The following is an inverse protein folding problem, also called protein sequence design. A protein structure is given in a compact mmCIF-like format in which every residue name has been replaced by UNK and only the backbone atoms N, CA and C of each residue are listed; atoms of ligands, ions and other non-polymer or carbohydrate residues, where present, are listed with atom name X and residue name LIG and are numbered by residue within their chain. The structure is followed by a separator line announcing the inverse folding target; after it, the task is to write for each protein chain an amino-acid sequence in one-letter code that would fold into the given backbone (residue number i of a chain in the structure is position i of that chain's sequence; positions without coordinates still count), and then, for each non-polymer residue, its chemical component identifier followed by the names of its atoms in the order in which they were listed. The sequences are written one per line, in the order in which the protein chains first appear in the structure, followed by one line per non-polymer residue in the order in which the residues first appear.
data_IF_984513031829
#
_entry.id   IF_984513031829
#
_cell.length_a   1.000
_cell.length_b   1.000
_cell.length_c   1.000
_cell.angle_alpha   90.00
_cell.angle_beta   90.00
_cell.angle_gamma   90.00
#
_symmetry.space_group_name_H-M   'P 1'
#
loop_
_entity.id
_entity.type
_entity.pdbx_description
1 polymer ?
#
# COMPACT_ATOMS: atom_id res chain seq x y z
N UNK A 1 0.26 28.61 -9.68
CA UNK A 1 0.19 29.05 -11.09
C UNK A 1 0.79 30.21 -11.49
N UNK A 2 1.78 29.93 -12.30
CA UNK A 2 2.63 31.23 -13.25
C UNK A 2 1.36 31.55 -14.25
N UNK A 3 1.57 32.68 -14.03
CA UNK A 3 0.43 33.76 -14.68
C UNK A 3 0.97 34.43 -15.77
N UNK A 4 1.06 33.35 -17.48
CA UNK A 4 1.37 33.88 -18.30
C UNK A 4 1.09 35.52 -18.54
N UNK A 5 2.51 36.86 -18.49
CA UNK A 5 1.34 37.83 -18.63
C UNK A 5 0.88 37.92 -20.30
N UNK A 6 -0.51 38.59 -20.39
CA UNK A 6 -0.91 38.78 -21.83
C UNK A 6 -0.27 39.66 -22.39
N UNK A 7 -0.01 40.01 -24.06
CA UNK A 7 0.54 41.45 -24.83
C UNK A 7 0.45 42.23 -24.32
N UNK A 8 -1.11 42.91 -23.87
CA UNK A 8 -1.50 44.13 -22.89
C UNK A 8 -1.20 44.22 -21.47
N UNK A 9 -0.62 43.63 -20.43
CA UNK A 9 0.06 43.58 -19.14
C UNK A 9 1.61 43.69 -19.64
N UNK A 10 2.04 42.92 -20.71
CA UNK A 10 3.59 43.57 -20.91
C UNK A 10 3.54 44.23 -21.98
N UNK A 11 2.83 45.00 -22.33
CA UNK A 11 3.22 46.56 -23.03
C UNK A 11 2.66 47.66 -21.96
N UNK A 12 1.54 47.46 -20.99
CA UNK A 12 1.40 48.39 -19.78
C UNK A 12 2.51 48.58 -19.09
N UNK A 13 3.23 47.23 -18.78
CA UNK A 13 4.35 47.59 -17.72
C UNK A 13 5.54 48.37 -18.51
N UNK A 14 5.75 48.37 -19.64
CA UNK A 14 7.36 48.53 -20.45
C UNK A 14 6.81 50.21 -20.06
N UNK A 15 5.04 50.56 -20.60
CA UNK A 15 4.73 51.73 -20.82
C UNK A 15 4.64 52.75 -19.42
N UNK A 16 4.70 51.73 -18.48
CA UNK A 16 4.71 52.47 -17.16
C UNK A 16 6.50 52.99 -16.69
N UNK A 17 6.97 51.66 -17.18
CA UNK A 17 8.13 51.36 -16.15
C UNK A 17 8.93 52.67 -17.18
N UNK A 18 8.65 53.02 -18.30
CA UNK A 18 9.08 54.52 -19.46
C UNK A 18 8.60 55.79 -18.27
N UNK A 19 7.75 55.66 -18.71
CA UNK A 19 7.31 57.13 -17.73
C UNK A 19 7.77 56.82 -16.72
N UNK A 20 7.80 56.22 -15.72
CA UNK A 20 8.25 56.27 -14.19
C UNK A 20 10.28 56.68 -14.26
N UNK A 21 11.03 56.40 -15.36
CA UNK A 21 11.94 56.69 -15.28
C UNK A 21 12.32 58.18 -16.35
N UNK A 22 11.47 58.45 -16.96
CA UNK A 22 11.86 59.46 -17.47
C UNK A 22 10.85 60.88 -17.63
N UNK A 23 9.82 60.44 -17.22
CA UNK A 23 8.38 61.50 -16.62
C UNK A 23 7.98 61.79 -17.83
N UNK A 24 8.40 61.34 -18.91
CA UNK A 24 7.31 61.48 -20.53
C UNK A 24 6.34 60.30 -20.61
N UNK A 25 4.91 60.98 -20.91
CA UNK A 25 4.25 60.05 -21.31
C UNK A 25 4.33 59.53 -23.06
N UNK A 26 4.02 58.28 -23.47
CA UNK A 26 4.09 57.79 -25.02
C UNK A 26 2.96 58.14 -25.59
N UNK A 27 3.25 59.12 -26.45
CA UNK A 27 1.81 59.00 -27.84
C UNK A 27 1.44 58.14 -28.35
N UNK A 28 0.78 57.74 -28.54
CA UNK A 28 -0.27 56.60 -29.30
C UNK A 28 0.69 56.92 -30.96
N UNK A 29 1.01 55.40 -31.21
CA UNK A 29 1.73 55.58 -32.52
C UNK A 29 2.61 56.60 -32.95
N UNK A 30 3.26 56.84 -31.94
CA UNK A 30 4.99 57.38 -32.12
C UNK A 30 5.91 56.10 -32.22
N UNK A 31 7.08 56.46 -32.56
CA UNK A 31 7.65 55.36 -32.75
C UNK A 31 8.26 54.99 -31.86
N UNK A 32 8.17 55.21 -30.48
CA UNK A 32 8.33 54.36 -29.33
C UNK A 32 7.17 53.69 -28.82
N UNK A 33 5.90 54.37 -29.16
CA UNK A 33 4.63 53.24 -28.91
C UNK A 33 4.87 51.88 -29.56
N UNK A 34 5.57 51.92 -31.09
CA UNK A 34 5.35 51.23 -31.71
C UNK A 34 6.88 49.75 -31.51
N UNK A 35 7.69 50.68 -31.05
CA UNK A 35 8.91 49.50 -30.25
C UNK A 35 8.30 48.94 -29.64
N UNK A 36 7.53 48.95 -28.59
CA UNK A 36 7.36 48.90 -27.25
C UNK A 36 5.91 47.63 -27.68
N UNK A 37 4.92 47.84 -28.30
CA UNK A 37 4.41 46.97 -29.00
C UNK A 37 5.38 45.60 -29.48
N UNK A 38 6.07 45.87 -30.65
CA UNK A 38 6.96 44.97 -31.28
C UNK A 38 7.59 43.82 -30.00
N UNK A 39 7.90 44.85 -29.07
CA UNK A 39 8.74 43.99 -28.20
C UNK A 39 8.43 43.41 -27.26
N UNK A 40 6.58 43.91 -27.00
CA UNK A 40 5.43 43.34 -25.93
C UNK A 40 4.96 41.86 -26.87
N UNK A 41 5.07 42.25 -28.17
CA UNK A 41 4.77 40.70 -29.45
C UNK A 41 5.85 39.71 -28.72
N UNK A 42 6.90 40.17 -29.30
CA UNK A 42 8.04 39.12 -28.96
C UNK A 42 8.43 38.28 -27.54
N UNK A 43 8.10 38.84 -26.79
CA UNK A 43 7.76 38.58 -24.90
C UNK A 43 6.87 37.80 -24.63
N UNK A 44 5.50 38.33 -25.67
CA UNK A 44 4.56 37.61 -25.49
C UNK A 44 4.66 35.93 -25.95
N UNK A 45 5.38 36.01 -27.79
CA UNK A 45 5.64 34.78 -28.29
C UNK A 45 6.79 33.66 -26.98
N UNK A 46 7.79 34.51 -26.79
CA UNK A 46 8.30 33.49 -26.09
C UNK A 46 8.23 33.32 -24.04
N UNK A 47 7.15 33.72 -23.53
CA UNK A 47 5.95 33.76 -22.93
C UNK A 47 5.29 32.23 -22.76
N UNK A 48 4.41 31.86 -24.51
CA UNK A 48 4.07 31.03 -25.21
C UNK A 48 4.72 29.62 -25.05
N UNK A 49 5.70 30.38 -26.19
CA UNK A 49 6.91 28.94 -26.34
C UNK A 49 7.23 28.25 -24.82
N UNK A 50 7.72 28.99 -23.78
CA UNK A 50 8.38 28.72 -22.50
C UNK A 50 7.35 27.87 -22.03
N UNK A 51 6.04 28.16 -21.80
CA UNK A 51 4.90 27.28 -21.69
C UNK A 51 4.25 26.21 -22.37
N UNK A 52 4.38 26.27 -23.36
CA UNK A 52 4.26 24.76 -24.05
C UNK A 52 5.08 24.01 -23.84
N UNK A 53 6.53 24.45 -23.72
CA UNK A 53 7.88 23.18 -23.73
C UNK A 53 7.77 23.13 -21.88
N UNK A 54 7.07 23.81 -21.39
CA UNK A 54 6.76 23.20 -19.68
C UNK A 54 6.28 21.95 -20.02
N UNK A 55 5.18 21.56 -20.87
CA UNK A 55 3.70 20.23 -20.71
C UNK A 55 4.69 19.25 -21.05
N UNK A 56 5.70 18.98 -21.67
CA UNK A 56 6.47 17.54 -22.09
C UNK A 56 6.99 17.12 -20.73
N UNK A 57 7.33 17.83 -20.12
CA UNK A 57 7.86 17.79 -18.44
C UNK A 57 7.38 16.88 -17.59
N UNK A 58 5.73 17.05 -17.32
CA UNK A 58 5.04 16.47 -16.68
C UNK A 58 4.75 15.00 -17.54
N UNK A 59 5.27 13.88 -16.93
CA UNK A 59 4.61 12.82 -17.47
C UNK A 59 3.48 12.17 -17.62
N UNK A 60 2.73 13.01 -17.20
CA UNK A 60 1.37 12.67 -17.21
C UNK A 60 1.01 13.19 -18.07
N UNK A 61 1.35 14.43 -18.82
CA UNK A 61 0.98 15.20 -19.84
C UNK A 61 1.38 14.67 -21.32
N UNK A 62 2.39 13.70 -21.15
CA UNK A 62 3.04 13.05 -22.45
C UNK A 62 1.94 12.49 -23.50
N UNK A 63 1.90 11.92 -24.41
CA UNK A 63 1.22 11.32 -25.37
C UNK A 63 1.76 10.79 -25.92
N UNK A 64 1.46 9.80 -27.40
CA UNK A 64 2.12 9.41 -28.42
C UNK A 64 3.72 9.07 -28.69
N UNK A 65 4.31 9.43 -29.73
CA UNK A 65 5.64 9.71 -29.67
C UNK A 65 6.41 9.94 -28.43
N UNK A 66 6.26 11.14 -27.45
CA UNK A 66 6.52 11.57 -26.65
C UNK A 66 6.48 10.77 -25.18
N UNK A 67 5.44 9.89 -25.23
CA UNK A 67 5.55 9.38 -24.41
C UNK A 67 6.03 7.61 -24.24
N UNK A 68 5.86 7.61 -26.08
CA UNK A 68 7.20 5.98 -26.09
C UNK A 68 8.60 6.36 -25.88
N UNK A 69 8.79 7.73 -26.28
CA UNK A 69 10.10 8.08 -25.76
C UNK A 69 10.76 8.13 -24.42
N UNK A 70 9.46 8.72 -23.99
CA UNK A 70 9.84 8.14 -21.69
C UNK A 70 9.77 7.06 -21.66
N UNK A 71 9.20 6.22 -22.09
CA UNK A 71 9.01 4.78 -21.99
C UNK A 71 10.26 3.92 -21.93
N UNK A 72 10.44 4.16 -23.49
CA UNK A 72 12.30 3.53 -23.88
C UNK A 72 13.01 4.05 -23.16
N UNK A 73 13.08 5.37 -22.35
CA UNK A 73 13.74 5.52 -21.14
C UNK A 73 14.17 4.93 -20.33
N UNK A 74 13.06 4.49 -19.57
CA UNK A 74 12.65 3.48 -18.32
C UNK A 74 12.70 2.12 -18.86
N UNK A 75 12.88 1.51 -19.75
CA UNK A 75 13.13 -0.01 -20.44
C UNK A 75 11.36 -0.11 -20.19
N UNK A 76 10.34 0.29 -20.08
CA UNK A 76 9.41 -0.17 -20.44
C UNK A 76 8.37 0.35 -22.00
N UNK A 77 9.08 -0.22 -22.89
CA UNK A 77 8.32 0.03 -24.03
C UNK A 77 6.96 -0.22 -24.42
N UNK A 78 6.22 0.32 -25.10
CA UNK A 78 4.55 0.09 -25.69
C UNK A 78 4.25 -1.13 -25.58
N UNK A 79 3.39 -1.78 -25.48
CA UNK A 79 2.80 -3.11 -25.96
C UNK A 79 1.60 -2.56 -26.89
N UNK A 80 1.88 -3.76 -27.98
CA UNK A 80 1.00 -3.85 -29.26
C UNK A 80 -0.34 -3.23 -29.12
N UNK A 81 -0.87 -2.04 -29.92
CA UNK A 81 -2.11 -2.09 -29.62
C UNK A 81 -2.48 -0.97 -27.93
N UNK A 82 -1.68 -0.71 -27.57
CA UNK A 82 -1.70 0.31 -26.07
C UNK A 82 -2.33 1.08 -26.13
N UNK A 83 -3.32 1.63 -25.59
CA UNK A 83 -3.50 3.13 -26.00
C UNK A 83 -2.61 3.89 -24.51
N UNK A 84 -2.43 5.13 -24.61
CA UNK A 84 -1.87 6.25 -24.15
C UNK A 84 -1.97 6.29 -22.27
N UNK A 85 -3.71 6.25 -22.83
CA UNK A 85 -3.86 5.82 -20.91
C UNK A 85 -3.46 4.81 -20.50
N UNK A 86 -4.06 3.40 -20.66
CA UNK A 86 -3.41 2.20 -20.31
C UNK A 86 -1.72 2.52 -19.95
N UNK A 87 -1.26 3.09 -21.24
CA UNK A 87 0.54 3.03 -21.15
C UNK A 87 0.74 3.64 -20.15
N UNK A 88 0.60 5.25 -20.21
CA UNK A 88 0.73 5.85 -19.08
C UNK A 88 0.58 5.73 -17.76
N UNK A 89 -0.71 4.73 -17.37
CA UNK A 89 -0.88 3.80 -16.06
C UNK A 89 0.20 2.91 -16.01
N UNK A 90 0.43 2.15 -16.67
CA UNK A 90 1.33 1.20 -16.67
C UNK A 90 2.80 2.02 -16.11
N UNK A 91 3.14 2.62 -17.26
CA UNK A 91 4.65 3.21 -16.58
C UNK A 91 4.68 3.80 -15.36
N UNK A 92 3.57 4.44 -14.75
CA UNK A 92 3.55 5.22 -13.54
C UNK A 92 3.58 3.78 -12.49
N UNK A 93 3.03 3.13 -12.66
CA UNK A 93 3.30 1.62 -11.80
C UNK A 93 4.51 0.92 -12.24
N UNK A 94 5.13 1.10 -13.17
CA UNK A 94 6.49 0.31 -13.67
C UNK A 94 7.80 1.20 -12.74
N UNK A 95 7.73 2.91 -12.79
CA UNK A 95 8.34 3.51 -11.95
C UNK A 95 8.74 2.91 -10.96
N UNK A 96 7.04 3.09 -10.18
CA UNK A 96 7.00 2.96 -8.41
C UNK A 96 7.64 1.24 -8.42
N UNK A 97 7.91 0.15 -8.75
CA UNK A 97 8.06 -1.22 -9.07
C UNK A 97 9.40 -1.01 -9.29
N UNK A 98 9.99 -0.24 -10.39
CA UNK A 98 11.29 -0.93 -10.55
C UNK A 98 12.38 0.80 -10.04
N UNK A 99 11.69 1.46 -9.03
CA UNK A 99 12.28 2.19 -8.25
C UNK A 99 13.01 0.92 -7.00
N UNK A 100 14.06 0.67 -7.43
CA UNK A 100 15.09 0.01 -6.47
C UNK A 100 14.54 0.57 -5.38
N UNK A 101 14.70 -0.32 -3.71
CA UNK A 101 14.34 0.24 -2.54
C UNK A 101 13.65 0.95 -2.09
N UNK A 102 12.20 0.94 -2.62
CA UNK A 102 10.84 1.96 -1.79
C UNK A 102 10.54 0.84 -1.30
N UNK A 103 9.50 0.71 -0.23
CA UNK A 103 8.89 -0.08 0.37
C UNK A 103 7.75 -0.79 -0.75
N UNK A 104 7.24 -0.13 -1.97
CA UNK A 104 6.40 -0.53 -2.88
C UNK A 104 6.99 -1.60 -3.52
N UNK A 105 8.40 -1.99 -4.20
CA UNK A 105 9.14 -2.78 -4.54
C UNK A 105 9.48 -3.78 -3.62
N UNK A 106 9.86 -4.04 -2.42
CA UNK A 106 9.97 -4.96 -1.36
C UNK A 106 8.79 -5.81 -1.12
N UNK A 107 7.50 -4.73 -1.11
CA UNK A 107 6.15 -5.22 -1.04
C UNK A 107 5.59 -5.89 -2.08
N UNK A 108 5.98 -5.87 -3.31
CA UNK A 108 6.04 -6.26 -4.66
C UNK A 108 6.45 -7.57 -4.92
N UNK A 109 8.16 -7.68 -3.89
CA UNK A 109 8.58 -8.96 -3.94
C UNK A 109 8.05 -9.86 -3.09
N UNK A 110 7.98 -9.53 -2.21
CA UNK A 110 6.89 -10.16 -0.80
C UNK A 110 5.80 -11.28 -1.76
N UNK A 111 4.90 -10.52 -2.55
CA UNK A 111 3.92 -11.40 -3.04
C UNK A 111 4.62 -12.55 -4.02
N UNK A 112 5.88 -12.56 -4.52
CA UNK A 112 6.21 -13.56 -5.26
C UNK A 112 6.78 -14.65 -4.12
N UNK A 113 6.69 -15.00 -2.86
CA UNK A 113 7.36 -16.13 -1.79
C UNK A 113 6.39 -16.89 -1.99
N UNK A 114 6.69 -18.03 -2.00
CA UNK A 114 5.91 -19.43 -2.15
C UNK A 114 6.09 -20.04 -0.71
N UNK A 115 7.06 -19.97 0.08
CA UNK A 115 6.94 -20.69 1.20
C UNK A 115 6.06 -19.82 2.65
N UNK A 116 5.69 -18.49 2.15
CA UNK A 116 4.99 -17.82 3.30
C UNK A 116 3.54 -17.37 3.28
N UNK A 117 2.47 -17.43 3.82
CA UNK A 117 0.89 -17.33 3.54
C UNK A 117 0.96 -15.68 3.79
N UNK A 118 2.00 -14.78 4.25
CA UNK A 118 1.46 -13.34 3.83
C UNK A 118 3.17 -12.84 4.92
N UNK A 119 3.40 -11.59 4.54
CA UNK A 119 4.31 -11.08 5.12
C UNK A 119 3.93 -9.80 5.74
N UNK A 120 4.90 -9.07 6.72
CA UNK A 120 4.63 -7.46 6.90
C UNK A 120 5.69 -6.80 7.14
N UNK A 121 5.21 -5.18 6.56
CA UNK A 121 6.47 -4.81 6.38
C UNK A 121 6.40 -3.27 7.58
N UNK A 122 7.71 -3.17 8.35
CA UNK A 122 7.31 -2.44 9.49
C UNK A 122 8.58 -1.49 9.76
N UNK A 123 8.36 -0.31 9.19
CA UNK A 123 9.07 0.94 9.06
C UNK A 123 10.11 1.16 10.22
N UNK A 124 11.15 1.37 10.31
CA UNK A 124 12.16 2.32 11.22
C UNK A 124 12.38 1.73 12.61
N UNK A 125 12.35 0.48 12.74
CA UNK A 125 12.09 -0.66 13.64
C UNK A 125 13.70 -0.45 14.47
N UNK A 126 14.45 0.06 14.02
CA UNK A 126 15.86 0.13 15.09
C UNK A 126 16.39 2.00 14.45
N UNK A 127 15.27 2.56 13.83
CA UNK A 127 15.58 3.82 13.66
C UNK A 127 15.86 4.12 12.00
N UNK A 128 16.09 5.32 11.71
CA UNK A 128 16.01 5.95 10.28
C UNK A 128 16.95 4.90 9.30
N UNK A 129 16.75 4.50 8.06
CA UNK A 129 17.07 3.61 7.24
C UNK A 129 17.06 1.98 7.54
N UNK A 130 15.86 1.50 8.92
CA UNK A 130 15.96 0.23 9.33
C UNK A 130 14.42 -0.58 8.69
N UNK A 131 14.55 -1.71 8.71
CA UNK A 131 12.99 -1.67 8.33
C UNK A 131 13.11 -3.03 8.58
N UNK A 132 12.12 -4.29 9.58
CA UNK A 132 11.86 -5.57 9.77
C UNK A 132 10.89 -6.56 9.04
N UNK A 133 10.75 -7.22 7.89
CA UNK A 133 10.32 -8.12 7.37
C UNK A 133 9.91 -9.42 8.19
N UNK A 134 8.38 -9.04 8.86
CA UNK A 134 7.89 -10.54 9.19
C UNK A 134 7.24 -11.15 8.04
N UNK A 135 7.41 -12.55 8.14
CA UNK A 135 8.01 -13.38 7.33
C UNK A 135 6.60 -14.70 8.05
N UNK A 136 5.80 -14.80 7.15
CA UNK A 136 4.60 -16.25 8.03
C UNK A 136 4.65 -17.23 7.38
N UNK A 137 5.71 -17.83 7.81
CA UNK A 137 5.36 -19.04 7.03
C UNK A 137 4.75 -20.08 6.77
N UNK A 138 3.98 -21.29 6.15
CA UNK A 138 3.26 -21.93 5.80
C UNK A 138 2.95 -22.89 7.04
N UNK A 139 3.70 -23.29 7.56
CA UNK A 139 3.65 -23.64 9.19
C UNK A 139 4.72 -23.72 9.84
N UNK A 140 4.71 -23.90 11.28
CA UNK A 140 5.90 -23.51 11.97
C UNK A 140 7.45 -24.64 12.28
N UNK A 141 7.04 -25.41 11.49
CA UNK A 141 8.35 -26.26 11.96
C UNK A 141 9.19 -25.71 11.46
N UNK A 142 10.29 -26.04 12.10
CA UNK A 142 12.11 -25.82 12.16
C UNK A 142 12.07 -25.90 10.46
N UNK A 143 12.23 -26.74 9.40
CA UNK A 143 12.04 -26.52 8.28
C UNK A 143 11.39 -25.47 7.56
N UNK A 144 10.28 -25.19 7.76
CA UNK A 144 9.36 -24.24 7.21
C UNK A 144 9.49 -23.05 7.37
N UNK A 145 9.94 -22.61 8.48
CA UNK A 145 10.97 -21.33 8.87
C UNK A 145 11.40 -20.73 8.44
N UNK A 146 12.84 -21.99 8.56
CA UNK A 146 13.91 -21.99 7.33
C UNK A 146 14.11 -21.72 6.09
N UNK A 147 12.93 -21.97 5.36
CA UNK A 147 12.75 -22.24 4.02
C UNK A 147 12.24 -20.92 3.76
N UNK A 148 11.25 -20.54 4.77
CA UNK A 148 10.49 -19.23 3.95
C UNK A 148 11.69 -18.10 4.46
N UNK A 149 12.74 -18.09 5.64
CA UNK A 149 13.06 -16.84 5.54
C UNK A 149 14.17 -16.24 4.66
N UNK A 150 14.83 -18.00 4.07
CA UNK A 150 15.80 -18.15 3.12
C UNK A 150 15.36 -17.40 1.80
N UNK A 151 14.01 -18.00 1.17
CA UNK A 151 13.72 -17.61 0.48
C UNK A 151 13.15 -15.64 0.13
N UNK A 152 12.55 -15.20 1.47
CA UNK A 152 12.56 -13.98 1.61
C UNK A 152 13.83 -13.29 1.50
N UNK A 153 14.56 -13.46 1.93
CA UNK A 153 16.29 -13.19 1.93
C UNK A 153 16.96 -13.31 0.40
N UNK A 154 16.85 -14.31 -0.23
CA UNK A 154 17.13 -13.91 -1.39
C UNK A 154 16.16 -13.41 -2.40
N UNK A 155 14.93 -13.30 -2.82
CA UNK A 155 13.66 -12.79 -3.78
C UNK A 155 13.98 -10.81 -2.94
N UNK A 156 14.26 -10.44 -1.96
CA UNK A 156 13.96 -9.51 -1.04
C UNK A 156 15.19 -8.72 -1.07
N UNK A 157 16.30 -8.93 -0.80
CA UNK A 157 18.12 -8.53 -1.18
C UNK A 157 18.04 -7.99 -2.29
N UNK A 158 18.02 -8.25 -3.31
CA UNK A 158 18.11 -7.34 -4.31
C UNK A 158 17.51 -6.48 -5.19
N UNK A 159 16.51 -5.75 -4.05
CA UNK A 159 15.96 -4.71 -4.25
C UNK A 159 15.94 -3.54 -2.77
N UNK A 160 16.96 -4.30 -2.02
CA UNK A 160 17.11 -3.29 -0.75
C UNK A 160 18.19 -2.45 -1.16
N UNK A 161 18.14 -0.95 -0.93
CA UNK A 161 19.26 -0.08 -0.60
C UNK A 161 20.28 -0.70 -0.15
N UNK A 162 21.62 -0.35 -0.68
CA UNK A 162 23.25 -0.79 -0.19
C UNK A 162 22.84 0.17 1.14
N UNK A 163 22.03 1.13 1.68
CA UNK A 163 22.36 2.21 2.76
C UNK A 163 20.96 1.29 3.80
N UNK A 164 20.39 0.65 3.07
CA UNK A 164 19.17 0.11 4.29
C UNK A 164 19.08 -1.06 5.02
N UNK A 165 19.15 -1.24 6.33
CA UNK A 165 19.25 -2.37 7.07
C UNK A 165 17.67 -2.69 6.60
N UNK A 166 17.55 -4.18 6.26
CA UNK A 166 16.56 -4.51 6.60
C UNK A 166 16.37 -6.46 7.17
N UNK A 167 15.55 -6.15 8.24
CA UNK A 167 15.82 -7.96 9.15
C UNK A 167 14.89 -8.84 8.53
N UNK A 168 14.89 -9.83 8.42
CA UNK A 168 13.64 -11.10 8.30
C UNK A 168 13.56 -11.68 9.45
N UNK A 169 12.57 -11.84 10.06
CA UNK A 169 11.79 -12.33 11.10
C UNK A 169 10.83 -13.13 10.80
N UNK A 170 10.62 -14.30 11.80
CA UNK A 170 9.05 -14.83 11.76
C UNK A 170 8.52 -14.16 12.67
N UNK A 171 6.97 -13.98 12.85
CA UNK A 171 6.31 -13.74 14.11
C UNK A 171 6.17 -14.82 15.02
N UNK A 172 6.49 -14.92 16.57
CA UNK A 172 6.08 -15.94 17.26
C UNK A 172 4.86 -16.32 17.49
N UNK A 173 4.77 -17.69 17.25
CA UNK A 173 3.01 -18.16 17.53
C UNK A 173 2.98 -18.01 18.53
N UNK A 174 1.61 -18.03 18.96
CA UNK A 174 0.79 -17.52 20.16
C UNK A 174 -0.50 -18.58 20.28
N UNK A 175 -0.25 -19.77 20.79
CA UNK A 175 -1.79 -20.59 20.46
C UNK A 175 -2.54 -19.84 21.14
N UNK A 176 -3.67 -20.29 20.34
CA UNK A 176 -5.49 -19.67 21.07
C UNK A 176 -6.38 -20.70 21.27
N UNK A 177 -6.74 -21.06 22.33
CA UNK A 177 -7.28 -21.93 22.48
C UNK A 177 -8.47 -21.08 23.66
N UNK A 178 -9.77 -21.83 23.03
CA UNK A 178 -11.36 -21.36 23.66
C UNK A 178 -11.79 -22.40 24.34
N UNK A 179 -12.51 -21.41 25.12
CA UNK A 179 -13.64 -22.43 26.25
C UNK A 179 -15.37 -21.85 25.94
N UNK A 180 -15.95 -22.46 25.36
CA UNK A 180 -16.89 -22.27 24.64
C UNK A 180 -17.90 -23.10 25.32
N UNK A 181 -19.61 -22.18 26.08
CA UNK A 181 -20.64 -23.41 25.79
C UNK A 181 -21.45 -23.56 24.94
N UNK A 182 -21.59 -24.59 24.33
CA UNK A 182 -22.29 -25.46 22.94
C UNK A 182 -23.60 -25.84 23.57
N UNK A 183 -24.91 -25.44 22.73
CA UNK A 183 -25.92 -26.27 22.58
C UNK A 183 -26.40 -26.55 20.95
N UNK A 184 -26.66 -27.61 20.89
CA UNK A 184 -26.90 -28.37 19.95
C UNK A 184 -28.60 -29.15 19.66
N UNK A 185 -29.09 -29.19 18.63
CA UNK A 185 -30.74 -29.30 18.52
C UNK A 185 -30.14 -31.52 18.86
N UNK A 186 -30.96 -31.80 19.52
CA UNK A 186 -31.30 -32.84 20.20
C UNK A 186 -31.05 -34.01 18.94
N UNK A 187 -31.34 -33.95 17.69
CA UNK A 187 -31.35 -35.01 16.70
C UNK A 187 -30.46 -34.91 15.53
N UNK A 188 -29.43 -34.31 16.01
CA UNK A 188 -28.04 -33.56 15.20
C UNK A 188 -26.75 -34.18 15.17
N UNK A 189 -25.90 -34.76 14.58
CA UNK A 189 -24.53 -35.48 14.93
C UNK A 189 -23.94 -34.40 15.31
N UNK A 190 -23.75 -34.27 16.63
CA UNK A 190 -22.64 -33.40 17.59
C UNK A 190 -21.32 -33.26 16.97
N UNK A 191 -21.29 -34.33 16.90
CA UNK A 191 -19.50 -34.42 16.71
C UNK A 191 -18.96 -33.85 15.45
N UNK A 192 -20.07 -33.95 14.17
CA UNK A 192 -19.73 -33.25 13.43
C UNK A 192 -19.87 -31.80 13.24
N UNK A 193 -21.20 -31.48 14.20
CA UNK A 193 -20.77 -29.99 14.08
C UNK A 193 -19.76 -29.31 15.18
N UNK A 194 -19.12 -29.59 16.06
CA UNK A 194 -18.43 -29.33 16.83
C UNK A 194 -17.06 -29.63 15.86
N UNK A 195 -17.06 -30.19 14.92
CA UNK A 195 -15.71 -30.38 14.27
C UNK A 195 -16.11 -29.25 13.03
N UNK A 196 -17.33 -28.64 12.33
CA UNK A 196 -17.63 -27.66 11.73
C UNK A 196 -17.24 -26.58 12.34
N UNK A 197 -17.53 -25.91 13.54
CA UNK A 197 -17.17 -24.78 13.95
C UNK A 197 -15.10 -25.25 14.20
N UNK A 198 -14.86 -26.05 14.89
CA UNK A 198 -13.35 -25.99 14.97
C UNK A 198 -12.67 -25.64 13.87
N UNK A 199 -13.30 -26.63 12.34
CA UNK A 199 -12.31 -26.09 11.26
C UNK A 199 -12.91 -24.46 10.52
N UNK A 200 -14.01 -24.03 10.89
CA UNK A 200 -14.41 -22.52 10.83
C UNK A 200 -13.99 -21.94 11.48
N UNK A 201 -13.55 -21.61 13.01
CA UNK A 201 -12.93 -21.02 13.96
C UNK A 201 -11.40 -21.20 13.61
N UNK A 202 -10.85 -22.02 13.70
CA UNK A 202 -9.25 -22.22 12.77
C UNK A 202 -9.13 -21.62 11.78
N UNK A 203 -9.86 -21.35 10.57
CA UNK A 203 -9.74 -21.27 8.85
C UNK A 203 -9.44 -19.09 10.00
N UNK A 204 -10.71 -18.76 10.20
CA UNK A 204 -10.65 -17.69 11.14
C UNK A 204 -9.80 -16.75 11.58
N UNK A 205 -9.23 -18.07 12.79
CA UNK A 205 -8.13 -17.53 13.88
C UNK A 205 -6.63 -17.02 12.96
N UNK A 206 -6.54 -18.49 11.71
CA UNK A 206 -5.17 -18.42 11.20
C UNK A 206 -5.08 -17.64 9.84
N UNK A 207 -6.49 -17.28 9.66
CA UNK A 207 -6.59 -16.35 8.86
C UNK A 207 -5.84 -14.52 8.92
N UNK A 208 -6.20 -14.22 10.46
CA UNK A 208 -5.85 -12.70 11.13
C UNK A 208 -4.20 -12.76 10.96
N UNK A 209 -3.55 -11.52 10.32
CA UNK A 209 -2.55 -11.10 9.88
C UNK A 209 -2.49 -10.38 11.23
N UNK A 210 -0.74 -10.65 11.43
CA UNK A 210 0.33 -9.81 12.61
C UNK A 210 -0.39 -8.73 12.88
N UNK A 211 -0.79 -7.91 13.97
CA UNK A 211 -0.94 -6.78 13.70
C UNK A 211 -2.42 -5.99 13.66
N UNK A 212 -3.22 -7.07 13.71
CA UNK A 212 -4.25 -6.90 13.79
C UNK A 212 -5.29 -8.08 14.81
N UNK A 213 -6.17 -7.49 15.41
CA UNK A 213 -7.20 -7.61 16.07
C UNK A 213 -8.07 -9.02 16.03
N UNK A 214 -7.86 -9.81 17.26
CA UNK A 214 -8.84 -10.95 17.01
C UNK A 214 -10.26 -10.51 17.82
N UNK A 215 -11.69 -10.75 17.38
CA UNK A 215 -12.70 -10.49 17.69
C UNK A 215 -13.38 -11.91 18.40
N UNK A 216 -13.94 -11.35 19.55
CA UNK A 216 -14.56 -12.17 19.99
C UNK A 216 -15.72 -12.80 19.48
N UNK A 217 -16.40 -11.30 18.76
CA UNK A 217 -18.08 -11.24 18.14
C UNK A 217 -18.10 -12.40 16.97
N UNK A 218 -16.87 -11.93 16.12
CA UNK A 218 -16.37 -13.29 14.32
C UNK A 218 -16.77 -14.33 15.61
N UNK A 219 -15.99 -14.92 16.25
CA UNK A 219 -15.69 -16.27 16.73
C UNK A 219 -17.44 -16.45 17.05
N UNK A 220 -18.01 -16.43 18.06
CA UNK A 220 -19.89 -16.76 18.32
C UNK A 220 -20.45 -16.41 17.49
N UNK A 221 -20.20 -15.19 15.93
CA UNK A 221 -21.07 -15.55 15.17
C UNK A 221 -20.32 -16.80 13.96
N UNK A 222 -19.55 -17.28 13.91
CA UNK A 222 -19.34 -18.67 13.24
C UNK A 222 -19.77 -19.24 14.14
N UNK A 223 -19.75 -19.38 15.58
CA UNK A 223 -20.81 -20.64 16.39
C UNK A 223 -22.01 -21.06 15.93
N UNK A 224 -22.85 -19.38 16.09
CA UNK A 224 -24.12 -19.89 15.61
C UNK A 224 -24.52 -19.82 14.33
N UNK A 225 -23.86 -19.27 13.65
CA UNK A 225 -23.99 -19.18 11.77
C UNK A 225 -23.99 -21.42 11.41
N UNK A 226 -22.98 -21.77 12.44
CA UNK A 226 -23.52 -23.18 11.90
C UNK A 226 -24.70 -24.11 12.06
N UNK A 227 -25.08 -24.80 11.29
CA UNK A 227 -26.08 -25.50 11.33
C UNK A 227 -26.70 -25.86 12.37
N UNK A 228 -27.95 -25.74 13.14
CA UNK A 228 -28.06 -26.99 14.07
C UNK A 228 -27.98 -26.65 15.08
N UNK A 229 -26.65 -25.64 15.65
CA UNK A 229 -26.53 -24.66 16.82
C UNK A 229 -27.67 -23.90 17.56
N UNK A 230 -28.28 -24.17 18.51
CA UNK A 230 -29.16 -23.39 19.20
C UNK A 230 -28.20 -22.52 20.03
N UNK A 231 -27.26 -22.63 20.72
CA UNK A 231 -26.59 -21.23 21.77
C UNK A 231 -25.24 -21.84 21.52
N UNK A 232 -24.35 -20.73 21.02
CA UNK A 232 -22.94 -20.48 21.39
C UNK A 232 -22.31 -19.63 21.73
N UNK A 233 -21.38 -19.55 22.82
CA UNK A 233 -21.06 -18.80 23.81
C UNK A 233 -19.94 -18.45 24.15
N UNK A 234 -18.64 -17.80 23.66
CA UNK A 234 -16.92 -17.89 24.29
C UNK A 234 -16.72 -17.38 25.57
N UNK A 235 -16.60 -18.06 26.46
CA UNK A 235 -16.90 -17.88 28.15
C UNK A 235 -15.11 -17.46 28.52
N UNK A 236 -14.28 -18.67 27.61
CA UNK A 236 -12.88 -18.27 28.44
C UNK A 236 -11.97 -18.19 26.95
N UNK A 237 -11.09 -17.18 26.99
CA UNK A 237 -10.06 -17.46 25.41
C UNK A 237 -9.32 -17.38 26.26
N UNK A 238 -7.40 -18.20 25.70
CA UNK A 238 -6.24 -17.58 26.01
C UNK A 238 -5.48 -17.59 24.61
N UNK A 239 -4.36 -16.82 25.11
CA UNK A 239 -3.36 -16.30 23.96
C UNK A 239 -2.01 -17.06 24.93
N UNK A 240 -1.73 -18.16 24.51
CA UNK A 240 -0.71 -19.13 25.29
C UNK A 240 -1.05 -19.16 26.51
N UNK A 241 -0.35 -18.69 27.79
CA UNK A 241 -0.48 -18.88 28.97
C UNK A 241 -1.60 -18.08 29.61
N UNK A 242 -1.77 -16.92 28.93
CA UNK A 242 -2.45 -15.90 29.21
C UNK A 242 -4.10 -15.97 29.14
N UNK A 243 -4.62 -15.79 29.77
CA UNK A 243 -6.47 -15.43 29.81
C UNK A 243 -6.75 -14.28 29.92
N UNK A 244 -7.41 -14.18 28.36
CA UNK A 244 -7.89 -12.93 28.01
C UNK A 244 -9.37 -12.16 28.29
N UNK A 245 -9.24 -11.30 29.33
CA UNK A 245 -10.70 -10.61 29.56
C UNK A 245 -11.57 -9.80 28.26
N UNK A 246 -11.00 -9.10 27.67
CA UNK A 246 -11.68 -8.20 27.03
C UNK A 246 -11.85 -8.77 25.44
N UNK A 247 -12.83 -7.92 24.96
CA UNK A 247 -13.51 -8.26 23.75
C UNK A 247 -13.02 -8.52 22.37
N UNK A 248 -11.68 -7.61 22.57
CA UNK A 248 -11.02 -7.66 21.52
C UNK A 248 -10.00 -7.68 21.94
N UNK A 249 -8.68 -8.49 21.02
CA UNK A 249 -7.66 -9.41 21.56
C UNK A 249 -6.38 -8.49 20.49
N UNK A 250 -5.97 -7.14 21.03
CA UNK A 250 -4.87 -7.01 20.23
C UNK A 250 -3.66 -7.91 20.36
N UNK A 251 -3.50 -8.41 18.80
CA UNK A 251 -2.32 -9.04 18.36
C UNK A 251 -0.82 -8.16 17.76
N UNK A 252 0.23 -8.25 18.73
CA UNK A 252 1.38 -7.36 18.22
C UNK A 252 1.69 -7.92 16.76
N UNK A 253 2.31 -6.92 16.09
CA UNK A 253 3.33 -7.27 15.16
C UNK A 253 4.20 -8.36 14.91
N UNK A 254 4.60 -8.94 16.60
CA UNK A 254 5.73 -9.84 16.26
C UNK A 254 5.21 -10.52 16.40
N UNK A 255 4.08 -11.25 17.08
CA UNK A 255 2.91 -12.66 17.37
C UNK A 255 2.22 -12.32 16.16
N UNK A 256 1.84 -14.06 16.12
CA UNK A 256 0.91 -14.44 15.21
C UNK A 256 -0.20 -15.57 16.14
N UNK A 257 -1.34 -15.72 16.17
CA UNK A 257 -2.47 -16.43 16.65
C UNK A 257 -2.28 -17.47 15.51
N UNK A 258 -2.49 -18.67 16.43
CA UNK A 258 -2.75 -19.67 15.52
C UNK A 258 -3.61 -20.72 16.76
N UNK A 259 -4.59 -20.95 15.81
CA UNK A 259 -5.68 -22.28 16.57
C UNK A 259 -4.86 -23.07 17.09
N UNK A 260 -5.18 -23.38 18.97
CA UNK A 260 -4.77 -24.97 19.05
C UNK A 260 -6.14 -25.70 18.85
N UNK A 261 -7.23 -25.20 20.16
CA UNK A 261 -8.43 -26.49 20.18
C UNK A 261 -9.77 -25.22 20.64
N UNK A 262 -11.00 -25.94 20.69
CA UNK A 262 -11.80 -25.68 21.35
C UNK A 262 -12.32 -26.33 22.38
N UNK A 263 -12.64 -26.08 23.93
CA UNK A 263 -13.08 -27.21 24.73
C UNK A 263 -14.58 -26.10 25.33
N UNK A 264 -15.36 -27.55 24.88
CA UNK A 264 -17.39 -27.10 24.83
C UNK A 264 -17.18 -27.42 26.39
N UNK A 265 -18.07 -26.55 27.02
CA UNK A 265 -18.63 -27.36 28.00
C UNK A 265 -20.07 -27.22 27.74
N UNK A 266 -20.44 -28.44 27.97
CA UNK A 266 -22.14 -28.60 27.18
C UNK A 266 -23.30 -28.53 28.83
N UNK A 267 -24.50 -28.15 28.46
CA UNK A 267 -25.31 -27.47 29.88
C UNK A 267 -25.52 -29.25 29.65
N UNK A 268 -25.70 -30.06 30.77
CA UNK A 268 -26.01 -31.04 30.92
C UNK A 268 -27.36 -30.98 31.64
N UNK A 269 -28.47 -31.27 30.69
CA UNK A 269 -29.96 -31.01 30.90
C UNK A 269 -29.99 -32.22 31.54
#
# INVERSE_FOLDING_TARGET
MSTIKSFAEIYNDLKQNFLERTGVDIAPRSVIDMFFKSVSDALHQIYNTIEENKKPYLFTNQEGEELDATGYFLQCPREEGESDSNYLYRLSNWTQRNAACNQQAILDKCKELQFSSSQNYVPYTKGVGTATIYVIPLDYSEGAISRALLEAQEKISPVISPSSIIEFQVPEPKLVRIVAYLDIKADSDKENIKRMIQDSVKQYINSIPPGTSLYLGEINNIGLDTPNVEYFNVVQIFAGEEEITNFEILQTITAKFLFEQIIYWEVEN
#
